data_IF_122198332005
#
_entry.id   IF_122198332005
#
_cell.length_a   1.000
_cell.length_b   1.000
_cell.length_c   1.000
_cell.angle_alpha   90.00
_cell.angle_beta   90.00
_cell.angle_gamma   90.00
#
_symmetry.space_group_name_H-M   'P 1'
#
loop_
_entity.id
_entity.type
_entity.pdbx_description
1 polymer ?
#
# COMPACT_ATOMS: atom_id res chain seq x y z
N UNK A 1 8.79 -39.36 -6.08
CA UNK A 1 9.68 -38.30 -6.71
C UNK A 1 9.88 -37.50 -5.44
N UNK A 2 11.27 -37.65 -5.72
CA UNK A 2 12.13 -37.03 -4.26
C UNK A 2 11.99 -35.06 -5.01
N UNK A 3 11.26 -34.45 -3.72
CA UNK A 3 11.13 -33.34 -4.24
C UNK A 3 11.94 -32.64 -3.55
N UNK A 4 13.54 -32.22 -4.58
CA UNK A 4 14.71 -31.62 -4.08
C UNK A 4 13.82 -30.16 -3.88
N UNK A 5 13.27 -29.59 -2.73
CA UNK A 5 12.60 -28.30 -2.38
C UNK A 5 13.75 -27.84 -1.52
N UNK A 6 14.36 -26.64 -1.97
CA UNK A 6 15.58 -26.31 -0.96
C UNK A 6 15.12 -26.44 0.53
N UNK A 7 15.64 -26.62 1.40
CA UNK A 7 15.54 -26.66 2.77
C UNK A 7 15.34 -24.96 3.12
N UNK A 8 14.09 -25.16 3.22
CA UNK A 8 13.53 -23.65 3.40
C UNK A 8 13.91 -23.40 5.28
N UNK A 9 14.01 -21.94 5.54
CA UNK A 9 14.82 -21.74 6.81
C UNK A 9 14.08 -22.15 8.13
N UNK A 10 14.40 -22.89 8.39
CA UNK A 10 14.06 -23.89 9.32
C UNK A 10 13.73 -22.80 10.91
N UNK A 11 12.50 -22.27 11.65
CA UNK A 11 12.25 -21.89 12.44
C UNK A 11 12.04 -20.37 12.34
N UNK A 12 11.94 -19.67 10.98
CA UNK A 12 11.85 -18.35 10.14
C UNK A 12 10.11 -17.53 11.10
N UNK A 13 9.29 -18.84 11.04
CA UNK A 13 7.88 -18.35 11.33
C UNK A 13 8.18 -17.91 12.97
N UNK A 14 8.63 -18.62 13.77
CA UNK A 14 9.30 -18.35 15.19
C UNK A 14 9.95 -17.35 14.90
N UNK A 15 10.98 -17.44 15.12
CA UNK A 15 12.55 -15.86 14.58
C UNK A 15 11.34 -14.39 14.81
N UNK A 16 10.04 -14.86 13.69
CA UNK A 16 9.65 -13.65 13.07
C UNK A 16 8.47 -12.76 14.44
N UNK A 17 8.33 -14.37 14.81
CA UNK A 17 6.92 -14.19 16.32
C UNK A 17 7.71 -13.57 17.24
N UNK A 18 8.87 -14.15 17.63
CA UNK A 18 9.85 -13.83 18.68
C UNK A 18 9.95 -12.09 18.56
N UNK A 19 10.65 -11.44 17.36
CA UNK A 19 10.58 -10.30 17.23
C UNK A 19 9.95 -9.50 17.44
N UNK A 20 8.41 -9.82 16.55
CA UNK A 20 6.87 -8.94 16.83
C UNK A 20 6.71 -8.95 17.79
N UNK A 21 7.10 -9.65 18.88
CA UNK A 21 6.25 -9.99 20.18
C UNK A 21 7.39 -9.00 21.08
N UNK A 22 8.69 -9.31 20.64
CA UNK A 22 9.79 -8.63 22.09
C UNK A 22 10.39 -7.21 21.62
N UNK A 23 9.89 -7.05 20.48
CA UNK A 23 9.80 -5.16 19.99
C UNK A 23 9.80 -4.11 20.95
N UNK A 24 10.64 -3.24 21.77
CA UNK A 24 9.85 -2.18 22.25
C UNK A 24 10.45 -0.91 21.22
N UNK A 25 9.02 0.25 21.92
CA UNK A 25 9.92 0.96 20.98
C UNK A 25 11.00 2.13 21.28
N UNK A 26 11.90 1.93 21.98
CA UNK A 26 13.44 2.08 22.01
C UNK A 26 13.88 1.36 21.13
N UNK A 27 13.76 0.48 20.71
CA UNK A 27 14.61 -0.76 19.78
C UNK A 27 14.47 -0.02 18.37
N UNK A 28 13.35 0.92 18.15
CA UNK A 28 13.35 1.73 16.95
C UNK A 28 13.99 2.76 16.37
N UNK A 29 14.62 2.10 15.42
CA UNK A 29 15.91 3.78 14.72
C UNK A 29 14.77 4.88 14.96
N UNK A 30 15.58 6.00 14.90
CA UNK A 30 14.69 7.42 14.66
C UNK A 30 14.33 7.30 13.35
N UNK A 31 14.65 7.05 12.59
CA UNK A 31 14.13 6.74 10.77
C UNK A 31 13.13 6.48 10.77
N UNK A 32 12.92 5.29 11.83
CA UNK A 32 11.66 4.13 11.67
C UNK A 32 10.26 4.88 12.00
N UNK A 33 10.80 5.10 13.07
CA UNK A 33 9.77 5.91 14.28
C UNK A 33 8.95 7.52 13.39
N UNK A 34 9.94 8.74 12.69
CA UNK A 34 9.78 8.69 11.62
C UNK A 34 9.08 8.45 10.23
N UNK A 35 9.27 7.33 9.93
CA UNK A 35 8.59 7.06 8.90
C UNK A 35 6.98 6.26 9.41
N UNK A 36 7.29 5.96 10.43
CA UNK A 36 5.74 5.06 10.79
C UNK A 36 5.01 6.68 11.15
N UNK A 37 5.39 7.62 11.44
CA UNK A 37 4.72 8.74 11.73
C UNK A 37 3.98 9.26 10.51
N UNK A 38 5.15 9.53 8.99
CA UNK A 38 4.31 9.53 7.97
C UNK A 38 3.51 9.18 7.35
N UNK A 39 3.63 7.75 7.36
CA UNK A 39 3.11 6.45 7.27
C UNK A 39 1.62 6.68 7.72
N UNK A 40 1.59 6.88 8.95
CA UNK A 40 0.07 7.37 9.44
C UNK A 40 -0.50 7.91 9.41
N UNK A 41 -0.01 9.65 9.04
CA UNK A 41 -0.36 10.59 8.11
C UNK A 41 -0.92 10.19 7.06
N UNK A 42 0.12 9.85 5.95
CA UNK A 42 -0.18 9.25 4.68
C UNK A 42 -1.80 8.41 4.50
N UNK A 43 -1.48 7.61 5.23
CA UNK A 43 -2.88 6.30 5.04
C UNK A 43 -4.20 6.78 5.74
N UNK A 44 -4.03 7.72 6.83
CA UNK A 44 -5.39 8.14 7.58
C UNK A 44 -5.84 8.90 6.56
N UNK A 45 -5.10 10.25 5.94
CA UNK A 45 -5.98 10.75 4.84
C UNK A 45 -6.30 9.78 3.81
N UNK A 46 -5.69 8.94 2.83
CA UNK A 46 -6.05 7.54 2.12
C UNK A 46 -7.27 6.80 2.60
N UNK A 47 -7.61 6.59 3.98
CA UNK A 47 -8.97 5.90 4.61
C UNK A 47 -9.82 6.74 4.63
N UNK A 48 -9.57 8.68 4.89
CA UNK A 48 -11.25 9.39 4.71
C UNK A 48 -11.51 9.70 3.81
N UNK A 49 -10.70 9.79 2.82
CA UNK A 49 -10.74 10.21 1.17
C UNK A 49 -11.73 8.71 0.94
N UNK A 50 -10.59 7.53 0.71
CA UNK A 50 -11.40 6.05 0.02
C UNK A 50 -12.86 6.17 1.13
N UNK A 51 -13.17 6.16 2.11
CA UNK A 51 -14.66 6.16 2.65
C UNK A 51 -15.75 6.85 1.91
N UNK A 52 -14.99 7.98 0.80
CA UNK A 52 -16.05 8.58 0.15
C UNK A 52 -16.39 7.78 -0.65
N UNK A 53 -15.61 6.66 -1.29
CA UNK A 53 -16.21 5.91 -2.54
C UNK A 53 -16.71 4.71 -2.58
N UNK A 54 -17.63 4.52 -3.59
CA UNK A 54 -18.73 3.41 -3.74
C UNK A 54 -18.22 2.14 -3.31
N UNK A 55 -17.26 1.66 -3.23
CA UNK A 55 -17.04 0.39 -3.36
C UNK A 55 -16.97 0.55 -1.65
N UNK A 56 -16.52 1.28 -1.10
CA UNK A 56 -16.13 1.33 0.32
C UNK A 56 -17.63 1.47 0.87
N UNK A 57 -18.72 2.40 0.43
CA UNK A 57 -19.78 2.37 1.10
C UNK A 57 -20.68 1.28 0.93
N UNK A 58 -20.24 0.45 -0.02
CA UNK A 58 -20.79 -0.88 0.00
C UNK A 58 -20.78 -1.63 1.20
N UNK A 59 -19.26 -1.95 1.63
CA UNK A 59 -18.40 -2.85 2.38
C UNK A 59 -18.92 -2.28 3.88
N UNK A 60 -19.09 -0.79 3.72
CA UNK A 60 -19.69 -0.12 5.07
C UNK A 60 -21.31 -0.52 5.47
N UNK A 61 -22.11 -0.36 4.40
CA UNK A 61 -23.85 -0.76 4.43
C UNK A 61 -24.11 -2.66 4.64
N UNK A 62 -22.73 -3.24 4.22
CA UNK A 62 -22.82 -4.77 4.71
C UNK A 62 -22.76 -4.28 5.91
N UNK A 63 -21.25 -4.17 6.86
CA UNK A 63 -20.97 -4.29 8.16
C UNK A 63 -21.97 -3.87 8.97
N UNK A 64 -22.33 -2.55 8.62
CA UNK A 64 -24.03 -2.29 9.43
C UNK A 64 -25.27 -3.08 9.84
N UNK A 65 -25.67 -3.86 8.43
CA UNK A 65 -26.55 -5.16 8.59
C UNK A 65 -26.06 -6.09 9.49
N UNK A 66 -24.76 -6.25 9.97
CA UNK A 66 -24.49 -7.51 10.83
C UNK A 66 -24.61 -6.81 12.30
N UNK A 67 -24.62 -5.83 12.60
CA UNK A 67 -25.44 -5.28 13.98
C UNK A 67 -24.24 -5.52 15.10
N UNK A 68 -22.95 -5.28 14.95
CA UNK A 68 -22.34 -5.60 15.66
C UNK A 68 -21.78 -4.78 16.74
N UNK A 69 -21.20 -4.95 18.03
CA UNK A 69 -21.02 -4.49 19.04
C UNK A 69 -19.95 -3.26 18.53
N UNK A 70 -20.29 -2.05 18.89
CA UNK A 70 -20.14 -0.72 18.40
C UNK A 70 -18.74 -0.38 19.38
N UNK A 71 -17.42 -0.72 19.24
CA UNK A 71 -16.04 -0.66 19.83
C UNK A 71 -15.19 -0.05 19.29
N UNK A 72 -15.67 0.15 17.87
CA UNK A 72 -14.07 0.77 17.05
C UNK A 72 -15.15 1.60 16.38
N UNK A 73 -14.23 2.67 15.50
CA UNK A 73 -14.72 3.51 14.82
C UNK A 73 -14.94 3.14 13.33
N UNK A 74 -15.53 3.49 12.39
CA UNK A 74 -15.10 3.81 10.86
C UNK A 74 -15.13 5.30 10.71
N UNK A 75 -13.93 5.86 9.93
CA UNK A 75 -13.92 6.71 9.70
C UNK A 75 -14.56 7.35 9.27
N UNK A 76 -14.40 8.50 9.30
CA UNK A 76 -15.31 9.96 8.35
C UNK A 76 -16.78 9.54 9.00
N UNK A 77 -17.52 8.78 8.92
CA UNK A 77 -19.17 8.28 9.48
C UNK A 77 -19.69 8.22 10.20
N UNK A 78 -18.82 8.70 11.56
CA UNK A 78 -19.61 8.82 13.14
C UNK A 78 -20.28 7.21 13.33
N UNK A 79 -19.96 6.43 12.75
CA UNK A 79 -20.19 5.11 13.24
C UNK A 79 -19.26 3.63 13.60
N UNK A 80 -19.89 3.54 14.33
CA UNK A 80 -19.21 2.27 15.36
C UNK A 80 -19.75 0.75 14.71
N UNK A 81 -18.66 -0.05 15.11
CA UNK A 81 -18.80 -1.53 14.78
C UNK A 81 -17.67 -2.52 15.73
N UNK A 82 -17.91 -3.72 15.30
CA UNK A 82 -16.70 -4.64 15.93
C UNK A 82 -15.69 -4.06 15.50
N UNK A 83 -14.21 -4.48 16.05
CA UNK A 83 -12.92 -4.19 15.57
C UNK A 83 -12.59 -4.68 14.27
N UNK A 84 -13.08 -6.02 13.82
CA UNK A 84 -12.96 -6.52 12.89
C UNK A 84 -13.81 -6.24 11.69
N UNK A 85 -14.82 -5.66 11.93
CA UNK A 85 -15.57 -4.92 10.93
C UNK A 85 -15.32 -3.44 10.52
N UNK A 86 -15.07 -2.79 11.85
CA UNK A 86 -14.18 -0.89 11.34
C UNK A 86 -12.75 -1.34 10.68
N UNK A 87 -12.44 -2.48 10.71
CA UNK A 87 -10.85 -2.97 10.04
C UNK A 87 -11.37 -3.53 8.73
N UNK A 88 -12.40 -3.81 8.57
CA UNK A 88 -12.37 -4.40 6.91
C UNK A 88 -12.80 -3.06 6.21
N UNK A 89 -13.53 -2.33 6.94
CA UNK A 89 -14.28 -1.39 6.03
C UNK A 89 -12.95 0.25 5.90
N UNK A 90 -12.63 0.71 7.29
CA UNK A 90 -11.15 1.00 6.96
C UNK A 90 -9.66 1.42 6.20
N UNK A 91 -9.83 -0.20 5.89
CA UNK A 91 -8.55 -1.26 5.45
C UNK A 91 -9.22 -0.84 3.74
N UNK A 92 -10.24 -1.36 3.52
CA UNK A 92 -10.83 -1.05 2.41
C UNK A 92 -10.70 -0.02 1.99
N UNK A 93 -11.24 1.20 2.10
CA UNK A 93 -11.08 2.61 1.87
C UNK A 93 -9.43 3.13 2.00
N UNK A 94 -8.37 2.49 2.96
CA UNK A 94 -6.99 3.15 2.54
C UNK A 94 -6.51 2.74 1.72
N UNK A 95 -6.82 1.73 1.02
CA UNK A 95 -6.51 0.91 -0.23
C UNK A 95 -7.23 1.37 -1.49
N UNK A 96 -8.18 2.10 -1.16
CA UNK A 96 -9.48 2.28 -2.45
C UNK A 96 -9.15 3.21 -3.40
N UNK A 97 -7.96 4.23 -3.55
CA UNK A 97 -8.22 5.10 -4.35
C UNK A 97 -6.13 4.82 -5.27
N UNK A 98 -5.34 4.12 -5.35
CA UNK A 98 -4.28 3.92 -5.68
C UNK A 98 -3.08 5.46 -5.02
N UNK A 99 -3.29 5.68 -3.89
CA UNK A 99 -2.42 6.52 -3.37
C UNK A 99 -1.89 6.55 -2.03
N UNK A 100 -2.19 5.16 -1.43
CA UNK A 100 -1.66 4.62 -0.15
C UNK A 100 -0.34 4.64 -0.62
N UNK A 101 0.66 4.14 0.99
CA UNK A 101 2.45 4.11 0.86
C UNK A 101 2.57 2.07 -0.12
N UNK A 102 3.68 2.25 -0.24
CA UNK A 102 4.05 0.87 -0.80
C UNK A 102 5.44 0.53 -0.42
N UNK A 103 5.48 -0.67 -0.30
CA UNK A 103 6.79 -0.93 0.08
C UNK A 103 7.29 -1.92 -1.51
N UNK A 104 8.44 -1.26 -1.70
CA UNK A 104 8.57 -1.52 -3.43
C UNK A 104 8.79 -2.75 -3.66
N UNK A 105 9.60 -3.34 -2.99
CA UNK A 105 10.25 -4.60 -2.80
C UNK A 105 9.07 -5.99 -2.73
N UNK A 106 8.39 -6.03 -1.53
CA UNK A 106 7.10 -7.10 -1.37
C UNK A 106 5.96 -6.26 -2.11
N UNK A 107 5.77 -5.48 -2.40
CA UNK A 107 4.81 -4.58 -3.32
C UNK A 107 3.47 -4.91 -2.51
N UNK A 108 3.59 -4.56 -1.20
CA UNK A 108 2.75 -4.61 0.03
C UNK A 108 2.72 -2.69 0.70
N UNK A 109 1.04 -2.52 0.86
CA UNK A 109 0.72 -1.46 0.99
C UNK A 109 0.68 -1.84 2.65
N UNK A 110 1.24 -1.56 3.07
CA UNK A 110 1.09 -1.79 4.58
C UNK A 110 0.32 -1.29 5.65
N UNK A 111 0.61 0.76 5.11
CA UNK A 111 -0.34 1.73 6.17
C UNK A 111 -1.58 1.22 5.77
N UNK A 112 -2.40 1.04 4.54
CA UNK A 112 -3.67 0.92 4.42
C UNK A 112 -4.32 -0.61 5.74
N UNK A 113 -3.44 -1.44 6.04
CA UNK A 113 -3.95 -2.36 6.43
C UNK A 113 -3.62 -2.01 8.26
N UNK A 114 -2.39 -1.90 8.26
CA UNK A 114 -1.60 -1.65 9.95
C UNK A 114 -2.46 -0.37 10.58
N UNK A 115 -2.71 0.78 9.66
CA UNK A 115 -3.35 1.97 10.70
C UNK A 115 -4.35 1.59 11.01
N UNK A 116 -5.68 0.56 10.11
CA UNK A 116 -6.81 0.82 10.64
C UNK A 116 -6.56 -0.24 12.47
N UNK A 117 -5.52 -1.15 11.87
CA UNK A 117 -5.58 -2.55 12.79
C UNK A 117 -5.01 -1.85 14.14
N UNK A 118 -4.37 -0.84 13.48
CA UNK A 118 -4.15 -0.20 15.03
C UNK A 118 -4.56 0.78 16.21
N UNK A 119 -5.34 1.29 15.24
CA UNK A 119 -6.29 2.67 15.62
C UNK A 119 -7.55 1.90 16.12
N UNK A 120 -7.94 1.00 15.94
CA UNK A 120 -9.29 0.53 15.78
C UNK A 120 -8.89 -0.50 17.39
N UNK A 121 -7.71 -1.07 17.45
CA UNK A 121 -7.46 -2.03 19.07
C UNK A 121 -7.11 -0.45 20.01
N UNK A 122 -6.74 0.22 19.76
CA UNK A 122 -6.30 1.65 20.74
C UNK A 122 -7.49 1.93 20.90
N UNK A 123 -8.90 2.17 20.36
CA UNK A 123 -10.05 2.75 20.66
C UNK A 123 -10.59 1.42 21.65
N UNK A 124 -10.92 0.36 21.40
CA UNK A 124 -11.12 -0.72 22.00
C UNK A 124 -10.53 -0.50 23.44
N UNK A 125 -9.33 -0.93 23.25
CA UNK A 125 -8.72 -1.07 24.67
C UNK A 125 -8.69 0.69 25.48
N UNK A 126 -9.13 1.83 25.15
CA UNK A 126 -9.55 2.94 25.58
C UNK A 126 -7.67 3.66 25.81
N UNK A 127 -6.84 3.98 26.67
CA UNK A 127 -6.03 4.86 27.11
C UNK A 127 -4.65 4.17 26.35
N UNK A 128 -4.19 4.16 25.20
CA UNK A 128 -3.30 3.85 24.74
C UNK A 128 -2.52 4.80 23.98
N UNK A 129 -0.82 4.42 24.54
CA UNK A 129 0.11 5.89 24.10
C UNK A 129 0.53 5.60 22.73
N UNK A 130 0.94 7.47 22.02
CA UNK A 130 1.13 6.66 20.75
C UNK A 130 2.71 5.83 20.68
N UNK A 131 3.77 5.86 21.32
CA UNK A 131 4.66 5.21 21.52
C UNK A 131 4.12 3.25 21.42
N UNK A 132 3.30 3.38 22.23
CA UNK A 132 2.49 1.65 21.50
C UNK A 132 2.03 1.63 20.28
N UNK A 133 1.52 2.47 19.99
CA UNK A 133 0.83 2.45 18.40
C UNK A 133 1.66 2.83 17.30
N UNK A 134 2.91 3.15 17.22
CA UNK A 134 4.11 3.33 16.70
C UNK A 134 4.73 1.77 16.31
N UNK A 135 5.31 1.25 18.05
CA UNK A 135 5.55 -0.24 17.90
C UNK A 135 4.76 -0.74 17.25
N UNK A 136 3.62 -0.70 17.30
CA UNK A 136 2.66 -2.19 17.02
C UNK A 136 2.83 -1.55 15.51
N UNK A 137 2.56 -0.50 14.61
CA UNK A 137 2.99 -0.39 13.42
C UNK A 137 3.89 -0.63 12.90
N UNK A 138 5.20 -0.42 13.27
CA UNK A 138 6.70 -0.93 12.89
C UNK A 138 6.37 -2.47 12.81
N UNK A 139 6.02 -3.11 13.64
CA UNK A 139 6.28 -5.14 13.85
C UNK A 139 5.31 -5.24 12.84
N UNK A 140 4.03 -4.49 12.46
CA UNK A 140 3.39 -4.92 11.14
C UNK A 140 3.99 -4.77 10.04
N UNK A 141 4.19 -3.66 9.96
CA UNK A 141 5.15 -3.23 8.80
C UNK A 141 6.21 -4.21 8.34
N UNK A 142 7.12 -4.30 10.01
CA UNK A 142 8.90 -5.30 9.68
C UNK A 142 8.09 -6.35 8.76
N UNK A 143 7.44 -7.28 9.75
CA UNK A 143 7.08 -8.90 9.16
C UNK A 143 6.05 -8.85 7.88
N UNK A 144 5.10 -8.30 7.88
CA UNK A 144 4.69 -8.12 6.31
C UNK A 144 5.34 -7.91 5.41
N UNK A 145 6.07 -7.01 5.58
CA UNK A 145 7.09 -6.83 4.65
C UNK A 145 8.50 -7.66 3.91
N UNK A 146 8.87 -7.91 5.26
CA UNK A 146 9.73 -9.56 5.13
C UNK A 146 9.33 -10.63 4.03
N UNK A 147 7.98 -11.07 4.87
CA UNK A 147 7.12 -12.59 4.11
C UNK A 147 6.63 -12.22 2.52
N UNK A 148 6.80 -10.48 2.18
CA UNK A 148 6.20 -10.00 0.93
C UNK A 148 7.73 -10.17 0.58
N UNK A 149 8.81 -9.58 0.71
CA UNK A 149 10.31 -9.27 0.03
C UNK A 149 10.59 -11.55 -0.24
N UNK A 150 10.25 -12.21 0.35
CA UNK A 150 10.55 -13.38 0.55
C UNK A 150 9.65 -14.34 -0.61
N UNK A 151 8.31 -13.60 -1.08
CA UNK A 151 7.53 -14.46 -1.59
C UNK A 151 7.09 -13.68 -3.05
N UNK A 152 8.03 -12.50 -2.94
CA UNK A 152 6.81 -11.77 -3.96
C UNK A 152 7.01 -11.63 -5.59
N UNK A 153 8.40 -12.19 -6.14
CA UNK A 153 8.21 -11.98 -7.46
C UNK A 153 7.62 -13.18 -8.13
N UNK A 154 7.78 -14.04 -7.27
CA UNK A 154 7.44 -15.84 -7.99
C UNK A 154 5.53 -15.88 -7.71
N UNK A 155 5.60 -15.23 -6.36
CA UNK A 155 3.81 -15.22 -5.91
C UNK A 155 3.16 -13.65 -7.15
N UNK A 156 3.74 -12.93 -7.07
CA UNK A 156 2.81 -11.96 -8.22
C UNK A 156 2.99 -12.41 -9.54
N UNK A 157 3.90 -13.20 -10.29
CA UNK A 157 3.83 -13.54 -11.31
C UNK A 157 2.87 -15.25 -11.29
N UNK A 158 2.13 -15.84 -10.78
CA UNK A 158 1.84 -16.91 -10.17
C UNK A 158 0.23 -16.32 -10.05
N UNK A 159 -0.05 -14.99 -10.37
CA UNK A 159 -1.37 -14.26 -10.70
C UNK A 159 -2.10 -13.94 -9.24
N UNK A 160 -1.18 -13.86 -7.91
CA UNK A 160 -1.79 -13.58 -7.01
C UNK A 160 -1.32 -12.29 -6.15
N UNK A 161 -2.24 -11.44 -5.62
CA UNK A 161 -2.10 -9.42 -5.37
C UNK A 161 -1.52 -9.57 -4.09
N UNK A 162 -0.43 -9.25 -4.33
CA UNK A 162 0.55 -9.13 -2.78
C UNK A 162 -0.18 -8.37 -1.10
N UNK A 163 -1.22 -7.72 -1.80
CA UNK A 163 -1.66 -7.25 -0.79
C UNK A 163 -2.89 -7.77 -0.05
N UNK A 164 -3.44 -8.73 -0.73
CA UNK A 164 -4.15 -9.93 0.05
C UNK A 164 -3.21 -11.45 0.49
N UNK A 165 -2.30 -11.42 -0.05
CA UNK A 165 -1.65 -13.03 0.48
C UNK A 165 -0.88 -12.57 1.14
N UNK A 166 0.60 -11.64 0.81
CA UNK A 166 1.34 -11.12 2.27
C UNK A 166 1.07 -10.18 3.41
N UNK A 167 0.28 -9.14 2.74
CA UNK A 167 -0.74 -8.32 3.67
C UNK A 167 -1.41 -9.01 5.02
N UNK A 168 -1.86 -9.82 4.91
CA UNK A 168 -2.25 -10.55 6.04
C UNK A 168 -1.45 -10.71 7.18
N UNK A 169 0.08 -11.10 6.93
CA UNK A 169 0.86 -10.58 7.95
C UNK A 169 1.36 -9.52 8.66
N UNK A 170 1.31 -8.66 7.78
CA UNK A 170 1.06 -7.02 8.62
C UNK A 170 0.24 -6.91 9.49
N UNK A 171 -1.03 -7.19 9.16
CA UNK A 171 -2.62 -6.72 10.07
C UNK A 171 -2.11 -7.96 11.81
N UNK A 172 -1.71 -9.20 11.12
CA UNK A 172 -1.61 -10.35 12.47
C UNK A 172 -0.52 -9.94 13.31
N UNK A 173 0.71 -9.56 12.76
CA UNK A 173 1.90 -8.74 13.96
C UNK A 173 1.45 -7.34 14.11
N UNK A 174 0.48 -6.85 13.73
CA UNK A 174 0.00 -5.54 14.18
C UNK A 174 -0.85 -5.30 15.33
N UNK A 175 -2.01 -6.47 15.17
CA UNK A 175 -2.77 -6.94 16.09
C UNK A 175 -2.01 -7.48 17.26
N UNK A 176 -1.36 -9.00 17.09
CA UNK A 176 -0.35 -9.05 18.07
C UNK A 176 0.00 -8.32 19.09
N UNK A 177 0.44 -7.57 18.24
CA UNK A 177 1.20 -6.46 19.50
C UNK A 177 0.85 -5.56 20.27
N UNK A 178 -0.40 -5.13 19.79
CA UNK A 178 -1.79 -4.27 20.01
C UNK A 178 -2.32 -5.04 21.04
N UNK A 179 -2.90 -6.13 21.09
CA UNK A 179 -2.99 -7.52 22.11
C UNK A 179 -1.85 -7.86 22.96
N UNK A 180 -0.64 -7.62 23.04
CA UNK A 180 0.35 -8.04 23.72
C UNK A 180 0.56 -9.13 23.85
N UNK A 181 0.48 -9.56 22.95
CA UNK A 181 0.68 -11.20 22.74
C UNK A 181 1.94 -11.43 22.79
N UNK A 182 1.86 -12.83 23.92
CA UNK A 182 3.56 -13.59 23.87
C UNK A 182 3.87 -13.88 22.49
N UNK A 183 5.45 -14.74 22.36
CA UNK A 183 6.28 -15.25 21.25
C UNK A 183 5.23 -16.20 20.74
N UNK A 184 4.53 -17.47 21.57
CA UNK A 184 3.97 -18.69 21.18
C UNK A 184 2.71 -18.36 20.82
N UNK A 185 2.15 -17.42 21.34
CA UNK A 185 0.57 -16.57 20.52
C UNK A 185 0.82 -16.00 19.38
N UNK A 186 1.66 -15.10 19.18
CA UNK A 186 2.14 -14.81 18.24
C UNK A 186 2.17 -15.50 16.44
N UNK A 187 2.94 -16.07 17.16
CA UNK A 187 3.66 -17.61 16.13
C UNK A 187 1.75 -18.27 16.01
N UNK A 188 1.28 -18.40 16.65
CA UNK A 188 -0.36 -18.92 16.30
C UNK A 188 -0.82 -18.09 15.66
N UNK A 189 -0.94 -16.75 15.70
CA UNK A 189 -1.15 -15.94 14.93
C UNK A 189 -1.03 -15.68 13.49
N UNK A 190 0.37 -15.74 13.28
CA UNK A 190 1.00 -15.89 12.15
C UNK A 190 0.93 -17.35 11.18
N UNK A 191 0.16 -18.38 12.08
CA UNK A 191 -0.08 -19.70 11.23
C UNK A 191 -1.84 -19.51 11.40
N UNK A 192 -2.13 -19.16 11.95
CA UNK A 192 -3.49 -18.77 11.72
C UNK A 192 -3.73 -18.26 10.33
N UNK A 193 -3.76 -17.13 10.46
CA UNK A 193 -3.88 -15.73 9.55
C UNK A 193 -3.19 -16.60 8.14
N UNK A 194 -1.59 -16.98 7.94
CA UNK A 194 -1.11 -17.87 6.45
C UNK A 194 -2.12 -18.73 5.56
N UNK A 195 -3.23 -19.60 6.57
CA UNK A 195 -4.63 -19.89 5.84
C UNK A 195 -5.40 -19.07 5.23
N UNK A 196 -5.52 -17.90 5.68
CA UNK A 196 -6.23 -17.17 5.06
C UNK A 196 -5.96 -15.93 4.01
N UNK A 197 -4.61 -16.48 3.56
CA UNK A 197 -4.38 -15.47 2.33
C UNK A 197 -4.89 -15.46 0.73
N UNK A 198 -4.77 -14.80 0.50
CA UNK A 198 -5.58 -14.60 -0.67
C UNK A 198 -5.49 -13.27 -1.64
N UNK A 199 -6.28 -13.46 -2.84
CA UNK A 199 -6.52 -12.32 -3.67
C UNK A 199 -5.74 -12.15 -4.66
N UNK A 200 -6.67 -12.40 -6.20
CA UNK A 200 -5.96 -12.33 -7.68
C UNK A 200 -5.76 -11.04 -8.28
N UNK A 201 -4.94 -11.06 -9.04
CA UNK A 201 -4.42 -10.21 -10.07
C UNK A 201 -5.15 -9.50 -11.19
N UNK A 202 -5.96 -10.66 -11.24
CA UNK A 202 -6.78 -10.26 -12.39
C UNK A 202 -8.24 -9.32 -12.05
N UNK A 203 -8.20 -9.02 -10.49
CA UNK A 203 -9.10 -7.57 -9.92
C UNK A 203 -8.71 -6.17 -10.53
N UNK A 204 -7.08 -6.50 -10.54
CA UNK A 204 -6.48 -5.21 -11.42
C UNK A 204 -7.07 -4.14 -12.33
N UNK A 205 -8.35 -5.25 -13.49
CA UNK A 205 -8.63 -4.98 -14.53
C UNK A 205 -9.79 -4.01 -14.71
N UNK A 206 -10.46 -3.77 -13.31
CA UNK A 206 -11.73 -2.79 -13.03
C UNK A 206 -12.69 -3.04 -11.57
N UNK A 207 -12.35 -4.35 -11.27
CA UNK A 207 -13.18 -5.20 -10.09
C UNK A 207 -12.89 -4.60 -9.15
N UNK A 208 -14.04 -4.13 -8.17
CA UNK A 208 -14.24 -3.28 -6.80
C UNK A 208 -13.57 -4.01 -6.23
N UNK A 209 -13.31 -5.67 -6.29
CA UNK A 209 -12.68 -6.75 -5.21
C UNK A 209 -11.02 -6.31 -5.05
N UNK A 210 -10.37 -5.76 -6.47
CA UNK A 210 -8.96 -5.44 -5.92
C UNK A 210 -8.88 -4.45 -4.23
N UNK A 211 -9.93 -3.45 -3.96
CA UNK A 211 -9.72 -2.75 -2.58
C UNK A 211 -10.16 -3.34 -1.83
N UNK A 212 -11.19 -4.50 -1.34
CA UNK A 212 -11.28 -5.36 -0.55
C UNK A 212 -10.34 -6.44 -0.14
N UNK A 213 -9.42 -6.53 -1.28
CA UNK A 213 -8.06 -7.39 -0.90
C UNK A 213 -7.49 -7.14 0.79
N UNK A 214 -7.22 -5.60 1.06
CA UNK A 214 -6.82 -4.84 1.95
C UNK A 214 -7.87 -4.89 3.24
N UNK A 215 -8.92 -4.76 2.86
CA UNK A 215 -9.73 -4.71 4.16
C UNK A 215 -9.95 -6.27 4.47
N UNK A 216 -9.77 -7.34 3.81
CA UNK A 216 -10.15 -8.75 4.06
C UNK A 216 -8.89 -9.62 4.63
N UNK A 217 -7.78 -8.88 4.19
CA UNK A 217 -6.24 -9.12 4.62
C UNK A 217 -6.26 -8.39 6.38
N UNK A 218 -6.37 -7.21 6.57
CA UNK A 218 -7.22 -6.90 7.54
C UNK A 218 -7.54 -7.64 8.32
N UNK A 219 -8.98 -7.78 8.29
CA UNK A 219 -10.25 -8.40 9.01
C UNK A 219 -9.33 -9.96 9.32
N UNK A 220 -8.72 -10.54 8.36
CA UNK A 220 -8.11 -11.99 9.16
C UNK A 220 -6.98 -12.12 9.60
N UNK A 221 -6.41 -11.03 10.11
CA UNK A 221 -4.75 -10.60 10.55
C UNK A 221 -5.91 -10.28 12.13
N UNK A 222 -6.94 -9.50 12.33
CA UNK A 222 -7.54 -9.06 13.85
C UNK A 222 -8.17 -10.84 14.40
N UNK A 223 -9.13 -11.57 13.67
CA UNK A 223 -9.39 -12.74 13.47
C UNK A 223 -8.96 -13.96 14.28
N UNK A 224 -6.88 -13.74 13.84
CA UNK A 224 -6.55 -14.66 13.87
C UNK A 224 -5.43 -14.41 15.27
N UNK A 225 -4.94 -13.31 15.97
CA UNK A 225 -4.74 -12.63 16.50
C UNK A 225 -5.42 -12.79 17.92
N UNK A 226 -6.92 -12.43 17.60
CA UNK A 226 -8.19 -12.65 18.99
C UNK A 226 -8.21 -14.37 19.23
N UNK A 227 -7.93 -15.25 17.62
CA UNK A 227 -8.40 -16.51 17.80
C UNK A 227 -6.57 -17.17 18.89
N UNK A 228 -5.57 -16.55 18.24
CA UNK A 228 -4.24 -16.83 19.18
C UNK A 228 -4.19 -16.60 20.91
N UNK A 229 -4.86 -15.24 20.81
CA UNK A 229 -5.36 -15.36 22.34
C UNK A 229 -5.77 -15.97 23.53
N UNK A 230 -7.13 -16.59 22.74
CA UNK A 230 -7.75 -17.28 23.54
C UNK A 230 -7.27 -19.04 23.76
N UNK A 231 -6.06 -18.99 22.80
CA UNK A 231 -5.29 -20.44 23.18
C UNK A 231 -5.48 -21.18 21.67
N UNK A 232 -6.30 -20.85 20.87
CA UNK A 232 -6.50 -21.85 19.27
C UNK A 232 -4.94 -21.46 18.59
N UNK A 233 -4.93 -22.39 18.43
CA UNK A 233 -3.41 -23.04 17.49
C UNK A 233 -3.47 -22.62 16.03
N UNK A 234 -2.05 -22.23 15.79
CA UNK A 234 -1.89 -22.15 14.44
C UNK A 234 -0.80 -22.95 13.66
N UNK A 235 -0.44 -22.85 12.54
CA UNK A 235 0.53 -23.93 11.57
C UNK A 235 1.72 -23.11 12.73
N UNK A 236 2.56 -24.32 13.35
CA UNK A 236 3.94 -23.34 13.81
C UNK A 236 4.86 -22.97 12.73
N UNK A 237 4.80 -23.80 11.62
CA UNK A 237 6.04 -23.44 10.39
C UNK A 237 5.66 -22.93 9.20
N UNK A 238 4.27 -22.24 9.57
CA UNK A 238 3.75 -21.65 8.32
C UNK A 238 4.35 -21.16 7.21
N UNK A 239 5.38 -20.15 7.12
CA UNK A 239 6.13 -19.85 6.30
C UNK A 239 7.40 -21.24 5.27
N UNK A 240 7.48 -21.44 5.98
CA UNK A 240 8.96 -22.40 5.75
C UNK A 240 8.51 -23.63 5.26
N UNK A 241 7.23 -24.40 6.03
CA UNK A 241 6.72 -25.22 5.78
C UNK A 241 7.06 -26.08 4.11
N UNK A 242 7.83 -27.06 4.04
CA UNK A 242 7.79 -27.80 2.53
C UNK A 242 7.02 -28.33 1.30
N UNK A 243 5.53 -28.74 2.64
CA UNK A 243 4.73 -28.66 2.40
C UNK A 243 3.09 -28.35 2.66
N UNK A 244 3.03 -27.12 1.57
CA UNK A 244 1.34 -26.64 2.41
C UNK A 244 1.62 -25.47 2.63
N UNK A 245 2.90 -25.24 2.76
CA UNK A 245 3.38 -23.79 3.87
C UNK A 245 3.57 -22.72 2.91
N UNK A 246 3.24 -21.34 3.51
CA UNK A 246 2.85 -20.24 2.45
C UNK A 246 3.85 -19.87 1.32
N UNK A 247 5.68 -20.15 1.27
CA UNK A 247 5.80 -20.00 0.62
C UNK A 247 6.19 -20.72 -0.44
N UNK A 248 5.97 -22.09 -0.19
CA UNK A 248 5.88 -23.12 -0.98
C UNK A 248 4.49 -23.44 -1.94
N UNK A 249 3.71 -22.86 -1.31
CA UNK A 249 2.33 -22.93 -2.30
C UNK A 249 2.18 -21.46 -2.80
N UNK A 250 2.52 -20.25 -2.39
CA UNK A 250 2.30 -18.93 -3.02
C UNK A 250 3.15 -18.60 -3.73
N UNK A 251 4.87 -19.03 -3.57
CA UNK A 251 5.85 -18.77 -4.37
C UNK A 251 6.56 -19.99 -5.37
N UNK A 252 6.92 -19.59 -6.68
CA UNK A 252 7.58 -20.69 -7.37
C UNK A 252 9.29 -20.38 -7.13
N UNK A 253 9.31 -19.51 -6.42
CA UNK A 253 10.94 -18.41 -6.62
C UNK A 253 10.81 -18.03 -5.34
N UNK A 254 10.66 -18.66 -4.04
CA UNK A 254 10.83 -17.78 -2.92
C UNK A 254 12.57 -17.69 -2.56
N UNK A 255 12.35 -16.86 -1.77
CA UNK A 255 13.83 -16.11 -1.08
C UNK A 255 13.82 -16.25 0.40
N UNK A 256 13.70 -17.17 0.80
CA UNK A 256 13.27 -17.48 1.98
C UNK A 256 14.64 -16.88 3.26
N UNK A 257 15.32 -16.58 3.27
CA UNK A 257 16.98 -16.00 3.86
C UNK A 257 15.90 -14.32 4.16
N UNK A 258 15.20 -13.83 3.23
CA UNK A 258 14.59 -12.49 3.66
C UNK A 258 13.31 -12.87 4.42
N UNK A 259 13.27 -13.37 4.64
CA UNK A 259 12.16 -13.13 6.20
C UNK A 259 12.91 -12.45 7.60
N UNK A 260 14.35 -13.73 7.66
CA UNK A 260 15.10 -12.77 8.76
C UNK A 260 16.18 -12.62 8.89
N UNK A 261 17.17 -12.45 7.65
CA UNK A 261 18.33 -11.74 7.06
C UNK A 261 17.70 -10.08 7.68
N UNK A 262 19.47 -10.12 8.75
CA UNK A 262 19.88 -8.72 9.28
C UNK A 262 18.44 -8.08 10.20
N UNK A 263 17.69 -9.44 10.64
CA UNK A 263 16.39 -8.50 11.42
C UNK A 263 16.34 -8.21 12.73
N UNK A 264 16.30 -6.98 12.89
CA UNK A 264 16.63 -5.85 14.28
C UNK A 264 17.52 -5.14 13.56
N UNK A 265 18.60 -5.33 12.68
CA UNK A 265 19.50 -4.21 12.31
C UNK A 265 19.00 -3.80 11.07
N UNK A 266 18.40 -4.26 10.28
CA UNK A 266 18.25 -3.57 9.42
C UNK A 266 16.34 -3.65 8.70
N UNK A 267 15.90 -2.48 9.23
CA UNK A 267 14.31 -2.23 9.34
C UNK A 267 13.52 -1.73 7.65
N UNK A 268 12.90 -3.13 7.26
CA UNK A 268 12.16 -2.86 6.26
C UNK A 268 10.85 -1.98 6.26
N UNK A 269 10.74 -1.48 7.51
CA UNK A 269 9.67 -0.64 7.70
C UNK A 269 9.83 0.65 7.38
N UNK A 270 11.40 1.21 7.49
CA UNK A 270 12.05 2.07 6.93
C UNK A 270 11.97 2.54 5.05
N UNK A 271 11.53 1.41 4.57
CA UNK A 271 11.90 1.54 3.27
C UNK A 271 10.79 1.58 2.62
N UNK A 272 9.81 2.19 2.69
CA UNK A 272 8.21 2.33 2.35
C UNK A 272 8.21 3.30 1.93
N UNK A 273 7.22 4.24 0.57
CA UNK A 273 7.73 4.79 -0.26
C UNK A 273 6.07 5.30 -0.19
N UNK A 274 6.36 6.73 -0.74
CA UNK A 274 4.85 7.02 -0.88
C UNK A 274 4.34 7.50 -2.17
N UNK A 275 2.68 7.61 -2.40
CA UNK A 275 2.82 7.95 -4.12
C UNK A 275 2.05 9.37 -4.22
N UNK A 276 3.13 10.16 -5.19
CA UNK A 276 2.57 11.74 -5.65
C UNK A 276 1.84 11.71 -6.22
N UNK A 277 1.35 10.48 -6.98
CA UNK A 277 0.44 10.27 -8.20
C UNK A 277 -0.60 9.79 -7.90
N UNK A 278 -1.83 9.97 -7.99
CA UNK A 278 -3.24 8.75 -7.56
C UNK A 278 -3.71 7.45 -8.56
N UNK A 279 -2.01 7.12 -8.87
CA UNK A 279 -2.41 5.83 -9.68
C UNK A 279 -1.15 4.43 -9.76
N UNK A 280 -0.88 3.69 -10.31
CA UNK A 280 0.07 2.81 -10.25
C UNK A 280 1.45 3.20 -9.78
N UNK A 281 1.76 2.73 -9.51
CA UNK A 281 3.58 3.27 -9.20
C UNK A 281 4.79 2.89 -10.43
N UNK A 282 4.09 1.85 -11.30
CA UNK A 282 4.99 1.41 -12.33
C UNK A 282 5.26 2.49 -13.20
N UNK A 283 4.07 3.40 -13.31
CA UNK A 283 4.08 4.30 -14.73
C UNK A 283 4.24 5.68 -13.94
N UNK A 284 5.00 6.03 -13.00
CA UNK A 284 5.11 7.40 -12.16
C UNK A 284 6.52 7.88 -12.78
N UNK A 285 7.81 7.21 -12.98
CA UNK A 285 8.63 7.55 -13.51
C UNK A 285 8.56 8.10 -15.01
N UNK A 286 7.32 7.57 -15.53
CA UNK A 286 6.92 7.89 -16.83
C UNK A 286 6.16 9.36 -16.95
N UNK A 287 5.33 9.32 -16.06
CA UNK A 287 4.68 10.91 -15.74
C UNK A 287 5.34 11.84 -15.03
N UNK A 288 6.74 11.42 -14.51
CA UNK A 288 7.76 12.36 -13.73
C UNK A 288 8.31 12.98 -15.43
N UNK A 289 8.91 12.06 -15.92
CA UNK A 289 9.93 12.20 -16.85
C UNK A 289 9.20 13.26 -17.93
N UNK A 290 7.89 13.06 -18.37
CA UNK A 290 7.23 13.81 -19.14
C UNK A 290 6.85 14.76 -18.68
N UNK A 291 6.13 14.78 -17.57
CA UNK A 291 6.47 16.57 -16.68
C UNK A 291 7.58 17.28 -16.88
N UNK A 292 8.43 16.81 -16.73
CA UNK A 292 10.12 17.61 -17.02
C UNK A 292 10.08 18.21 -18.41
N UNK A 293 9.90 17.07 -19.13
CA UNK A 293 10.16 17.61 -20.69
C UNK A 293 8.75 18.70 -20.91
N UNK A 294 7.45 18.71 -20.25
CA UNK A 294 6.70 19.38 -20.54
C UNK A 294 7.28 20.97 -20.13
N UNK A 295 7.62 20.91 -18.58
CA UNK A 295 8.28 21.96 -18.21
C UNK A 295 9.18 23.11 -18.72
N UNK A 296 10.66 22.18 -19.06
CA UNK A 296 11.91 22.19 -19.36
C UNK A 296 11.52 22.91 -20.89
N UNK A 297 10.91 22.64 -21.70
CA UNK A 297 10.49 22.84 -22.87
C UNK A 297 9.68 23.73 -23.17
N UNK A 298 8.55 23.72 -22.26
CA UNK A 298 7.54 24.49 -22.29
C UNK A 298 6.58 23.97 -23.59
N UNK A 299 5.84 22.82 -23.25
CA UNK A 299 5.64 21.99 -24.75
C UNK A 299 3.91 21.83 -24.37
N UNK A 300 3.23 22.69 -25.11
CA UNK A 300 1.57 22.56 -24.56
C UNK A 300 1.07 21.39 -25.43
N UNK A 301 0.15 20.81 -25.08
CA UNK A 301 -0.67 19.20 -25.78
C UNK A 301 -0.90 19.44 -27.42
N UNK A 302 -0.89 20.42 -27.72
CA UNK A 302 -1.10 20.83 -29.30
C UNK A 302 0.36 20.79 -30.37
N UNK A 303 1.78 21.30 -29.14
CA UNK A 303 2.68 21.00 -30.10
C UNK A 303 3.60 19.44 -30.20
N UNK A 304 2.69 18.36 -29.61
CA UNK A 304 2.94 17.26 -29.51
C UNK A 304 2.60 16.29 -30.33
N UNK A 305 3.07 15.61 -31.16
CA UNK A 305 2.86 14.96 -32.49
C UNK A 305 3.27 13.42 -31.57
N UNK A 306 3.83 13.22 -30.71
CA UNK A 306 4.29 11.64 -30.96
C UNK A 306 5.41 11.78 -29.19
N UNK A 307 4.65 10.84 -28.35
CA UNK A 307 5.52 10.34 -27.00
C UNK A 307 5.59 8.58 -27.19
N UNK A 308 6.89 8.23 -27.11
CA UNK A 308 7.55 6.91 -27.40
C UNK A 308 8.15 6.96 -25.57
N UNK A 309 7.52 5.61 -24.93
CA UNK A 309 7.72 5.50 -23.48
C UNK A 309 8.96 4.08 -23.92
N UNK A 310 9.82 4.05 -22.59
CA UNK A 310 10.77 2.64 -22.97
C UNK A 310 10.42 2.28 -21.52
N UNK A 311 9.96 1.17 -21.21
CA UNK A 311 10.25 1.02 -20.19
C UNK A 311 10.48 -0.65 -19.62
N UNK A 312 10.60 -1.17 -18.15
CA UNK A 312 11.31 -2.11 -17.91
C UNK A 312 9.91 -3.50 -18.44
N UNK A 313 9.72 -5.10 -19.16
CA UNK A 313 8.95 -5.78 -19.48
C UNK A 313 7.98 -5.70 -18.74
N UNK A 314 7.91 -5.69 -17.01
CA UNK A 314 7.33 -5.93 -15.99
C UNK A 314 6.06 -4.83 -16.20
N UNK A 315 6.57 -3.44 -16.07
CA UNK A 315 5.87 -2.39 -16.08
C UNK A 315 5.11 -1.73 -17.73
N UNK A 316 5.48 -2.52 -18.74
CA UNK A 316 4.94 -2.82 -20.04
C UNK A 316 4.03 -3.82 -20.18
N UNK A 317 4.15 -5.08 -19.49
CA UNK A 317 3.10 -5.45 -19.27
C UNK A 317 1.92 -5.66 -18.53
N UNK A 318 2.20 -4.55 -17.41
CA UNK A 318 1.22 -4.60 -16.23
C UNK A 318 0.52 -3.24 -16.49
N UNK A 319 0.92 -2.15 -17.27
CA UNK A 319 0.14 -1.44 -17.41
C UNK A 319 -0.08 -0.26 -19.09
N UNK A 320 0.78 -0.98 -20.02
CA UNK A 320 0.63 -0.44 -21.37
C UNK A 320 -0.27 -1.14 -22.14
N UNK A 321 -1.46 -1.93 -21.72
CA UNK A 321 -2.71 -2.45 -22.38
C UNK A 321 -3.08 -1.34 -22.93
N UNK A 322 -4.34 -1.48 -23.93
CA UNK A 322 -4.92 -0.85 -24.45
C UNK A 322 -6.23 0.54 -24.02
N UNK A 323 -6.28 1.08 -23.78
CA UNK A 323 -7.12 1.76 -23.26
C UNK A 323 -8.86 1.58 -23.42
N UNK A 324 -9.35 1.40 -22.13
CA UNK A 324 -10.77 1.35 -22.52
C UNK A 324 -11.82 2.52 -21.29
N UNK A 325 -12.53 3.14 -21.64
CA UNK A 325 -12.87 3.94 -20.25
C UNK A 325 -14.08 2.52 -19.65
N UNK A 326 -13.51 1.65 -19.02
CA UNK A 326 -14.29 0.76 -18.18
C UNK A 326 -14.25 1.18 -16.39
N UNK A 327 -13.49 1.92 -16.34
CA UNK A 327 -13.69 2.97 -14.66
C UNK A 327 -12.24 3.29 -14.39
N UNK A 328 -12.49 3.65 -13.07
CA UNK A 328 -11.23 4.39 -12.27
C UNK A 328 -9.95 3.48 -12.17
N UNK A 329 -10.37 2.27 -11.87
CA UNK A 329 -9.17 1.37 -11.38
C UNK A 329 -8.58 1.34 -12.68
N UNK A 330 -9.16 0.72 -14.06
CA UNK A 330 -8.83 0.89 -15.45
C UNK A 330 -7.85 1.95 -15.39
N UNK A 331 -8.22 3.26 -15.66
CA UNK A 331 -7.48 4.43 -15.84
C UNK A 331 -6.14 4.79 -14.95
N UNK A 332 -6.09 4.39 -13.39
CA UNK A 332 -5.41 4.19 -12.72
C UNK A 332 -4.30 3.50 -12.90
N UNK A 333 -4.68 2.42 -13.59
CA UNK A 333 -3.50 1.28 -13.78
C UNK A 333 -3.00 1.29 -15.51
N UNK A 334 -3.09 2.04 -16.09
CA UNK A 334 -3.33 2.67 -17.69
C UNK A 334 -1.97 3.80 -17.50
N UNK A 335 -0.98 3.19 -18.55
CA UNK A 335 -0.15 4.39 -18.79
C UNK A 335 -0.54 5.59 -19.67
N UNK A 336 -1.06 4.97 -21.10
CA UNK A 336 -1.44 5.77 -21.92
C UNK A 336 -2.35 7.10 -20.98
N UNK A 337 -3.38 6.60 -20.27
CA UNK A 337 -3.97 7.58 -19.66
C UNK A 337 -3.35 8.27 -18.82
N UNK A 338 -2.42 7.50 -18.18
CA UNK A 338 -1.51 8.75 -17.40
C UNK A 338 -1.13 9.55 -17.75
N UNK A 339 -0.23 9.83 -19.13
CA UNK A 339 0.51 10.91 -19.61
C UNK A 339 -0.76 11.60 -20.76
N UNK A 340 -1.88 11.18 -21.00
CA UNK A 340 -2.49 12.29 -21.34
C UNK A 340 -3.31 12.98 -20.61
N UNK A 341 -3.44 12.80 -19.15
CA UNK A 341 -4.00 13.50 -18.27
C UNK A 341 -2.77 14.39 -17.60
N UNK A 342 -1.34 13.82 -17.67
CA UNK A 342 -0.51 14.70 -17.16
C UNK A 342 -0.06 15.71 -18.30
N UNK A 343 -0.24 15.73 -19.95
CA UNK A 343 -0.23 16.31 -20.74
C UNK A 343 -1.35 17.84 -20.42
N UNK A 344 -2.70 16.83 -20.40
CA UNK A 344 -3.46 18.61 -19.98
C UNK A 344 -3.93 19.20 -18.59
N UNK A 345 -3.38 18.51 -17.86
CA UNK A 345 -3.47 19.31 -16.38
C UNK A 345 -2.52 19.65 -15.81
N UNK A 346 -1.45 18.61 -16.44
CA UNK A 346 0.49 18.91 -15.66
C UNK A 346 0.27 17.97 -13.99
N UNK A 347 -0.58 17.16 -13.74
CA UNK A 347 -1.08 16.67 -12.47
C UNK A 347 -1.48 14.84 -13.38
N UNK A 348 -1.32 13.99 -12.44
CA UNK A 348 -2.32 12.55 -12.02
C UNK A 348 -2.61 12.33 -10.85
N UNK A 349 -3.39 13.05 -10.34
CA UNK A 349 -4.30 12.81 -9.01
C UNK A 349 -5.50 12.51 -9.32
N UNK A 350 -6.49 13.16 -7.38
CA UNK A 350 -7.31 12.80 -7.29
C UNK A 350 -8.73 13.02 -8.52
N UNK A 351 -8.22 14.24 -8.76
CA UNK A 351 -9.75 15.10 -9.46
C UNK A 351 -9.43 14.35 -11.24
N UNK A 352 -7.87 13.90 -11.61
CA UNK A 352 -8.13 13.26 -13.02
C UNK A 352 -8.40 11.85 -13.25
N UNK A 353 -8.88 11.75 -12.13
CA UNK A 353 -9.69 10.12 -12.57
C UNK A 353 -11.20 10.13 -11.41
N UNK A 354 -11.64 11.25 -11.96
CA UNK A 354 -12.81 11.20 -11.79
C UNK A 354 -13.61 10.90 -13.06
N UNK A 355 -14.38 10.17 -12.84
CA UNK A 355 -15.27 9.07 -13.49
C UNK A 355 -15.93 10.00 -14.89
N UNK A 356 -16.58 11.20 -14.61
CA UNK A 356 -16.40 12.21 -16.24
C UNK A 356 -15.45 12.22 -17.06
N UNK A 357 -14.27 12.15 -16.12
CA UNK A 357 -12.75 12.63 -17.29
C UNK A 357 -12.53 11.53 -17.75
N UNK A 358 -12.80 9.90 -17.55
CA UNK A 358 -12.09 8.92 -18.52
C UNK A 358 -12.69 8.58 -19.68
N UNK A 359 -13.46 8.80 -20.26
CA UNK A 359 -13.60 9.43 -21.53
C UNK A 359 -13.71 10.85 -22.43
N UNK A 360 -13.21 11.17 -21.79
CA UNK A 360 -13.20 12.53 -22.23
C UNK A 360 -12.50 12.45 -23.57
N UNK A 361 -12.92 13.65 -24.59
CA UNK A 361 -12.28 12.81 -25.92
C UNK A 361 -10.75 13.52 -26.57
N UNK A 362 -9.89 14.75 -25.95
CA UNK A 362 -9.50 15.64 -25.96
C UNK A 362 -8.58 14.05 -25.13
N UNK A 363 -8.51 13.69 -24.37
CA UNK A 363 -7.45 12.36 -24.05
C UNK A 363 -7.34 11.14 -24.52
N UNK A 364 -8.72 10.87 -24.50
CA UNK A 364 -8.46 9.68 -25.91
C UNK A 364 -8.09 10.13 -27.53
N UNK A 365 -7.81 10.98 -27.87
CA UNK A 365 -7.00 11.55 -28.99
C UNK A 365 -5.77 11.93 -28.30
N UNK A 366 -5.34 11.91 -27.46
CA UNK A 366 -3.92 12.42 -26.91
C UNK A 366 -3.30 10.55 -26.66
N UNK A 367 -4.12 10.31 -26.45
CA UNK A 367 -3.70 8.47 -26.23
C UNK A 367 -3.56 8.06 -27.41
N UNK A 368 -3.93 8.41 -28.82
CA UNK A 368 -3.72 7.89 -30.02
C UNK A 368 -1.99 8.21 -30.28
N UNK A 369 -0.98 9.24 -29.64
CA UNK A 369 0.19 9.77 -29.80
C UNK A 369 1.22 9.03 -28.93
N UNK A 370 0.64 8.44 -27.85
CA UNK A 370 1.35 7.82 -27.01
C UNK A 370 2.07 6.11 -27.60
N UNK A 371 2.94 5.67 -27.14
CA UNK A 371 3.34 4.54 -27.83
C UNK A 371 4.23 4.04 -26.63
N UNK A 372 4.56 3.08 -26.43
CA UNK A 372 5.37 2.48 -25.47
C UNK A 372 5.73 0.74 -25.79
N UNK A 373 7.48 0.63 -25.41
CA UNK A 373 7.74 -0.60 -25.52
C UNK A 373 8.78 -1.33 -24.62
N UNK A 374 9.19 -2.55 -24.49
CA UNK A 374 10.20 -3.02 -23.71
C UNK A 374 11.53 -2.62 -24.27
N UNK A 375 11.90 -1.86 -23.18
CA UNK A 375 13.61 -0.72 -23.34
C UNK A 375 14.55 -2.17 -22.72
N UNK A 376 15.29 -2.48 -23.57
CA UNK A 376 16.13 -3.60 -23.24
C UNK A 376 17.04 -3.20 -22.11
N UNK A 377 17.99 -1.69 -22.10
CA UNK A 377 18.59 -1.41 -21.70
C UNK A 377 18.43 -1.24 -20.05
N UNK A 378 17.09 -0.41 -19.86
CA UNK A 378 16.01 -0.94 -18.73
C UNK A 378 15.95 -1.73 -18.12
N UNK A 379 15.33 -3.08 -18.80
CA UNK A 379 15.30 -4.42 -18.82
C UNK A 379 16.26 -4.68 -18.08
N UNK A 380 17.71 -4.67 -19.07
CA UNK A 380 18.66 -4.91 -18.48
C UNK A 380 19.47 -4.67 -17.14
N UNK A 381 18.87 -3.64 -16.41
CA UNK A 381 19.10 -2.98 -14.88
C UNK A 381 18.99 -3.84 -13.79
N UNK A 382 17.96 -5.08 -14.37
CA UNK A 382 17.10 -5.73 -13.59
C UNK A 382 15.53 -5.01 -12.66
N UNK A 383 15.56 -6.07 -11.32
CA UNK A 383 14.30 -5.85 -10.91
C UNK A 383 14.25 -4.67 -10.46
N UNK A 384 15.64 -4.12 -9.54
CA UNK A 384 15.94 -2.43 -8.90
C UNK A 384 15.24 -1.31 -9.95
N UNK A 385 15.27 -1.59 -10.91
CA UNK A 385 15.09 -1.20 -11.88
C UNK A 385 13.43 -0.33 -12.65
N UNK A 386 13.07 -2.15 -12.18
CA UNK A 386 11.42 -2.40 -12.85
C UNK A 386 10.80 -1.15 -13.11
N UNK A 387 10.63 0.22 -12.04
CA UNK A 387 10.13 1.38 -12.36
C UNK A 387 10.92 1.96 -13.57
N UNK A 388 11.67 1.95 -13.86
CA UNK A 388 12.62 2.99 -14.64
C UNK A 388 11.67 3.18 -15.98
N UNK A 389 11.80 4.48 -16.75
CA UNK A 389 11.31 4.77 -17.80
C UNK A 389 11.91 5.61 -18.06
N UNK A 390 12.04 5.97 -19.80
CA UNK A 390 12.67 6.54 -20.54
C UNK A 390 11.92 7.03 -21.56
N UNK A 391 11.10 8.58 -21.46
CA UNK A 391 10.14 9.18 -22.15
C UNK A 391 11.11 9.93 -23.57
N UNK A 392 10.70 10.00 -24.63
CA UNK A 392 11.07 10.56 -25.98
C UNK A 392 10.02 11.25 -26.65
N UNK A 393 9.68 12.86 -26.74
CA UNK A 393 8.52 13.51 -27.17
C UNK A 393 9.41 14.02 -27.98
N UNK A 394 8.19 14.09 -29.30
CA UNK A 394 8.50 14.80 -30.82
C UNK A 394 7.91 15.63 -30.78
N UNK A 395 8.05 17.13 -31.46
CA UNK A 395 6.89 17.79 -31.64
C UNK A 395 6.54 18.09 -32.96
N UNK A 396 5.58 18.57 -33.25
CA UNK A 396 5.13 18.92 -34.67
C UNK A 396 5.78 19.48 -35.89
N UNK A 397 6.89 20.74 -35.04
CA UNK A 397 7.58 21.28 -35.95
C UNK A 397 8.83 20.35 -35.75
N UNK A 398 9.09 18.79 -35.75
CA UNK A 398 9.78 18.10 -35.65
C UNK A 398 11.80 17.87 -35.27
N UNK A 399 11.38 18.96 -33.77
CA UNK A 399 11.96 18.55 -32.60
C UNK A 399 12.34 17.59 -31.60
N UNK A 400 12.88 16.94 -31.11
CA UNK A 400 12.71 15.90 -30.26
C UNK A 400 13.65 16.07 -29.21
N UNK A 401 13.15 15.56 -27.92
CA UNK A 401 13.51 15.64 -26.22
C UNK A 401 13.55 14.28 -25.78
N UNK A 402 14.21 14.08 -24.76
CA UNK A 402 14.34 12.65 -24.10
C UNK A 402 14.90 13.02 -22.67
N UNK A 403 14.15 12.53 -21.45
CA UNK A 403 14.21 12.37 -20.48
C UNK A 403 14.24 10.74 -19.47
N UNK A 404 15.24 10.33 -18.75
CA UNK A 404 15.15 9.22 -18.04
C UNK A 404 14.93 9.37 -16.41
N UNK A 405 14.35 8.58 -16.06
CA UNK A 405 14.17 8.63 -14.41
C UNK A 405 13.87 6.78 -13.89
N UNK A 406 15.49 6.94 -13.55
CA UNK A 406 15.42 5.31 -12.73
C UNK A 406 14.50 5.03 -11.56
N UNK A 407 14.50 5.72 -10.51
CA UNK A 407 13.88 6.04 -9.46
C UNK A 407 13.00 6.92 -9.47
N UNK A 408 11.77 6.54 -9.37
CA UNK A 408 10.22 7.32 -9.59
C UNK A 408 10.01 8.51 -8.08
N UNK A 409 9.76 9.47 -8.38
CA UNK A 409 9.33 10.39 -6.97
C UNK A 409 8.74 9.49 -6.07
N UNK A 410 8.92 9.81 -4.70
CA UNK A 410 8.28 8.85 -3.09
C UNK A 410 8.76 7.52 -2.93
N UNK A 411 9.76 7.10 -3.98
CA UNK A 411 10.45 5.84 -3.44
C UNK A 411 11.71 6.12 -2.91
N UNK A 412 12.39 4.50 -2.10
CA UNK A 412 13.16 5.21 -0.82
C UNK A 412 14.22 5.80 -1.35
N UNK A 413 14.68 5.57 -2.54
CA UNK A 413 15.83 6.30 -3.21
C UNK A 413 15.86 7.73 -3.38
N UNK A 414 14.31 8.06 -4.07
CA UNK A 414 13.81 9.36 -4.23
C UNK A 414 13.15 9.77 -3.59
N UNK A 415 12.60 9.89 -2.26
CA UNK A 415 11.79 9.92 -1.08
C UNK A 415 10.98 10.89 -1.20
N UNK A 416 9.48 11.12 -1.17
CA UNK A 416 8.89 12.16 -0.63
C UNK A 416 9.49 12.70 0.51
N UNK A 417 9.29 14.54 1.02
CA UNK A 417 9.64 14.99 2.25
C UNK A 417 8.39 14.46 2.97
N UNK A 418 8.49 14.99 4.38
CA UNK A 418 7.05 15.14 5.17
C UNK A 418 6.57 16.30 4.72
N UNK A 419 7.18 17.10 4.13
CA UNK A 419 6.43 18.56 3.57
C UNK A 419 5.63 18.05 2.50
N UNK A 420 5.96 17.13 1.65
CA UNK A 420 5.34 16.75 0.80
C UNK A 420 4.06 15.70 0.98
N UNK A 421 4.24 15.15 1.88
CA UNK A 421 3.25 14.15 2.39
C UNK A 421 2.03 14.87 3.17
N UNK A 422 2.75 15.92 3.44
CA UNK A 422 1.80 17.02 4.50
C UNK A 422 0.98 17.55 3.38
N UNK A 423 1.89 18.24 2.37
CA UNK A 423 0.56 18.95 1.42
C UNK A 423 -0.07 17.59 0.50
N UNK A 424 0.18 16.39 0.19
CA UNK A 424 -0.93 15.42 -0.24
C UNK A 424 -1.91 14.96 0.84
N UNK A 425 -1.77 14.99 2.09
CA UNK A 425 -2.74 14.68 2.98
C UNK A 425 -3.69 15.55 2.85
N UNK A 426 -3.13 17.23 3.36
CA UNK A 426 -4.11 18.46 3.38
C UNK A 426 -5.21 18.39 2.03
N UNK A 427 -4.63 17.76 1.07
CA UNK A 427 -5.49 18.23 -0.80
C UNK A 427 -6.01 16.59 -0.78
N UNK A 428 -5.97 15.48 -0.11
CA UNK A 428 -6.60 14.64 -0.14
C UNK A 428 -7.69 14.64 0.83
N UNK A 429 -7.82 15.30 1.99
CA UNK A 429 -8.83 15.56 2.78
C UNK A 429 -9.87 16.26 3.28
N UNK A 430 -9.36 17.46 1.91
CA UNK A 430 -9.94 18.55 1.53
C UNK A 430 -11.25 18.64 1.79
N UNK A 431 -11.98 17.48 1.15
CA UNK A 431 -13.23 17.45 1.58
C UNK A 431 -14.02 16.79 2.09
N UNK A 432 -13.00 16.10 3.74
CA UNK A 432 -13.50 15.55 4.63
C UNK A 432 -13.32 16.12 5.73
N UNK A 433 -12.75 16.71 5.69
CA UNK A 433 -12.31 17.42 7.23
C UNK A 433 -11.81 19.07 6.88
N UNK A 434 -12.37 19.99 7.68
CA UNK A 434 -12.37 21.18 7.82
C UNK A 434 -11.18 21.53 8.04
N UNK A 435 -10.60 23.08 7.63
CA UNK A 435 -8.88 23.17 7.54
C UNK A 435 -8.56 23.22 9.24
N UNK A 436 -9.48 23.40 10.66
CA UNK A 436 -8.94 23.23 11.88
C UNK A 436 -8.54 21.96 12.06
N UNK A 437 -9.47 20.71 11.52
CA UNK A 437 -9.40 19.58 11.76
C UNK A 437 -8.09 18.69 11.16
N UNK A 438 -7.81 19.16 9.51
CA UNK A 438 -6.86 18.84 9.36
C UNK A 438 -5.35 19.45 10.06
N UNK A 439 -5.33 20.58 10.38
CA UNK A 439 -4.04 21.37 11.26
C UNK A 439 -4.00 20.57 12.79
N UNK A 440 -5.11 20.03 13.71
CA UNK A 440 -5.01 19.40 14.41
C UNK A 440 -4.46 18.44 14.00
N UNK A 441 -4.78 17.01 13.39
CA UNK A 441 -4.26 15.90 12.79
C UNK A 441 -2.83 15.98 12.85
N UNK A 442 -2.53 16.78 12.14
CA UNK A 442 -1.18 16.89 11.75
C UNK A 442 -0.58 16.90 12.72
N UNK A 443 -0.68 18.03 13.47
CA UNK A 443 -0.15 19.01 15.09
C UNK A 443 -0.23 17.57 16.34
N UNK A 444 -1.03 16.46 16.04
CA UNK A 444 -0.83 15.05 16.42
C UNK A 444 -0.40 14.00 16.12
N UNK A 445 0.39 13.63 15.20
CA UNK A 445 0.72 13.04 14.46
C UNK A 445 1.78 13.68 14.40
N UNK A 446 2.50 14.73 14.51
CA UNK A 446 4.15 14.98 14.96
C UNK A 446 4.19 15.23 15.75
N UNK A 447 3.78 14.52 17.03
CA UNK A 447 4.01 14.80 18.63
C UNK A 447 3.41 13.60 19.04
N UNK A 448 3.25 12.36 17.99
CA UNK A 448 2.39 11.13 18.34
C UNK A 448 3.62 10.40 19.74
N UNK A 449 4.62 10.27 19.81
CA UNK A 449 5.18 9.34 20.05
C UNK A 449 5.11 10.47 22.12
N UNK A 450 4.69 11.59 21.99
CA UNK A 450 4.71 12.24 23.20
C UNK A 450 3.40 11.97 23.70
N UNK A 451 2.21 11.28 23.37
CA UNK A 451 0.53 11.31 23.64
C UNK A 451 1.29 10.20 24.68
N UNK A 452 0.51 9.95 25.29
CA UNK A 452 0.33 9.02 26.78
C UNK A 452 -1.36 8.54 26.15
N UNK A 453 -1.95 9.12 25.42
CA UNK A 453 -3.02 8.56 24.96
C UNK A 453 -3.62 8.94 23.48
N UNK A 454 -3.87 8.32 22.48
CA UNK A 454 -4.21 8.74 21.31
C UNK A 454 -5.66 8.90 20.62
N UNK A 455 -6.54 8.51 21.89
CA UNK A 455 -7.99 8.91 21.61
C UNK A 455 -8.48 9.77 20.87
N UNK A 456 -7.82 11.16 21.19
CA UNK A 456 -8.28 12.16 20.55
C UNK A 456 -8.18 12.28 19.09
N UNK A 457 -6.69 11.81 18.25
CA UNK A 457 -6.17 11.35 17.05
C UNK A 457 -7.28 10.87 16.74
N UNK A 458 -7.95 9.26 17.24
CA UNK A 458 -8.88 8.83 16.95
C UNK A 458 -10.05 9.32 16.95
N UNK A 459 -10.63 10.42 17.90
CA UNK A 459 -12.28 10.71 17.81
C UNK A 459 -12.12 11.56 16.87
N UNK A 460 -11.21 12.55 16.05
CA UNK A 460 -11.13 13.49 15.47
C UNK A 460 -11.50 12.67 13.82
N UNK A 461 -10.85 11.36 13.11
CA UNK A 461 -10.92 10.47 12.47
C UNK A 461 -12.26 9.66 12.75
N UNK A 462 -12.94 9.86 13.44
CA UNK A 462 -14.69 9.04 13.59
C UNK A 462 -15.42 10.27 13.44
N UNK A 463 -14.97 11.33 13.28
CA UNK A 463 -16.04 11.97 13.43
C UNK A 463 -17.04 12.17 11.72
N UNK A 464 -18.42 12.39 11.69
CA UNK A 464 -19.24 12.90 10.04
C UNK A 464 -18.73 13.70 9.81
N UNK A 465 -18.55 13.87 8.25
CA UNK A 465 -18.20 14.30 7.76
C UNK A 465 -19.08 15.93 7.59
#
# INVERSE_FOLDING_TARGET
MSSNTPALLEGATRTLAEFASGVAFDDLPKQVVARMKTSLLDSIGCCLFGATLPWTQRVLAMVEEEGARPVASIFGSGRRTSVAGAVLVNATAGHAFELDDIHKESIVHAGSIAVPVVLAFAEQKGKVSGRALLTAMASGYEIGTRVGNAATMGLFFRGFHPQGASGVFVAAAAAARMLELDATQTQHALGIVGSQAGGLMAAQEGAMVKRFHSGRAAQSGVYSALLAQRGFTGIGDVLEAGYGGYLSSYSDKPNAPRLTDELGAVWEAGKVGYKPHACVTSIHSSLDAFRHLLDAHRLAPGDIERVDIGTSKMTFQHCAWEYKAQGVTAAQMNLFYGIAVMAYDGVAFVAQYAQDRLAEPRLLDFIGRVHAHVDDEIEGMGAAFRHAARVKVTTRDGRSFSHEILNRRGSPENPMTPADVEYKFRNVVASCLSPAHIDRAIALVDRLEQLDDTGELIALLAAPR
#
